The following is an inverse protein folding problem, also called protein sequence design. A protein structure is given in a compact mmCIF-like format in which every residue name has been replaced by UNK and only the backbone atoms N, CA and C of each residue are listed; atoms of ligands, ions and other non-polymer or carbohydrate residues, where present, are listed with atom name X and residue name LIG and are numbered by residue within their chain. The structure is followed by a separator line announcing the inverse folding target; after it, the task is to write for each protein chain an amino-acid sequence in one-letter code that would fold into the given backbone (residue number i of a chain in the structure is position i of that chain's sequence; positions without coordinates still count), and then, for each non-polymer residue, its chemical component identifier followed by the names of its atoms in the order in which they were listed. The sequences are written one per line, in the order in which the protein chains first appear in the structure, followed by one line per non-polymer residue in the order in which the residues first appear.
data_IF_963982897976
#
_entry.id   IF_963982897976
#
_cell.length_a   1.000
_cell.length_b   1.000
_cell.length_c   1.000
_cell.angle_alpha   90.00
_cell.angle_beta   90.00
_cell.angle_gamma   90.00
#
_symmetry.space_group_name_H-M   'P 1'
#
loop_
_entity.id
_entity.type
_entity.pdbx_description
1 polymer ?
#
# COMPACT_ATOMS: atom_id res chain seq x y z
N UNK A 1 -21.66 17.50 3.31
CA UNK A 1 -21.37 15.90 2.68
C UNK A 1 -20.32 15.56 3.22
N UNK A 2 -20.53 14.31 3.51
CA UNK A 2 -19.71 13.26 3.89
C UNK A 2 -17.98 13.25 3.42
N UNK A 3 -17.44 12.68 4.18
CA UNK A 3 -15.93 12.81 4.08
C UNK A 3 -15.81 11.58 2.72
N UNK A 4 -16.49 11.32 1.59
CA UNK A 4 -16.39 10.90 0.67
C UNK A 4 -14.80 10.90 -0.17
N UNK A 5 -14.29 9.69 -0.21
CA UNK A 5 -12.78 9.66 -0.85
C UNK A 5 -13.30 8.33 -2.16
N UNK A 6 -12.67 8.36 -3.21
CA UNK A 6 -12.56 7.37 -4.02
C UNK A 6 -11.73 6.68 -4.07
N UNK A 7 -11.47 5.49 -4.00
CA UNK A 7 -10.13 4.38 -3.59
C UNK A 7 -9.82 3.69 -4.78
N UNK A 8 -8.50 4.18 -5.58
CA UNK A 8 -8.30 3.43 -6.60
C UNK A 8 -7.85 2.10 -5.94
N UNK A 9 -7.90 1.43 -5.43
CA UNK A 9 -7.65 -0.15 -4.90
C UNK A 9 -8.50 -1.12 -4.62
N UNK A 10 -8.10 -2.11 -4.86
CA UNK A 10 -9.03 -3.26 -3.90
C UNK A 10 -8.58 -3.60 -2.78
N UNK A 11 -7.66 -3.08 -2.06
CA UNK A 11 -6.86 -3.85 -1.01
C UNK A 11 -7.55 -3.03 -0.06
N UNK A 12 -8.68 -4.81 0.86
CA UNK A 12 -8.97 -3.93 1.80
C UNK A 12 -8.80 -3.32 3.25
N UNK A 13 -7.26 -3.73 3.30
CA UNK A 13 -6.02 -3.04 4.29
C UNK A 13 -6.49 -1.19 4.10
N UNK A 14 -6.21 -0.41 2.79
CA UNK A 14 -6.25 0.62 2.59
C UNK A 14 -7.62 0.82 3.03
N UNK A 15 -8.83 0.53 2.60
CA UNK A 15 -10.11 1.06 2.66
C UNK A 15 -10.34 0.83 4.65
N UNK A 16 -10.06 0.02 5.18
CA UNK A 16 -10.10 -0.28 6.42
C UNK A 16 -9.65 1.30 7.25
N UNK A 17 -8.13 1.50 6.48
CA UNK A 17 -6.83 2.35 7.37
C UNK A 17 -8.17 3.95 7.01
N UNK A 18 -8.64 3.99 5.82
CA UNK A 18 -9.31 5.29 5.30
C UNK A 18 -10.42 5.70 5.97
N UNK A 19 -11.80 4.13 6.70
CA UNK A 19 -12.53 4.13 7.44
C UNK A 19 -12.05 4.51 8.69
N UNK A 20 -11.26 4.25 9.40
CA UNK A 20 -10.26 4.86 10.52
C UNK A 20 -10.56 6.07 10.51
N UNK A 21 -9.90 6.35 10.04
CA UNK A 21 -9.65 8.63 9.58
C UNK A 21 -11.11 8.75 9.68
N UNK A 22 -12.00 7.90 9.41
CA UNK A 22 -13.47 9.26 9.03
C UNK A 22 -13.80 9.40 7.49
N UNK A 23 -13.24 8.44 6.21
CA UNK A 23 -13.84 8.57 5.55
C UNK A 23 -14.46 7.61 4.99
N UNK A 24 -15.29 7.63 3.81
CA UNK A 24 -16.18 6.67 2.87
C UNK A 24 -15.43 6.44 1.80
N UNK A 25 -14.62 5.06 2.18
CA UNK A 25 -14.37 4.84 0.81
C UNK A 25 -15.26 4.30 -0.56
N UNK A 26 -14.98 5.18 -1.59
CA UNK A 26 -16.31 4.66 -2.92
C UNK A 26 -15.10 3.74 -3.65
N UNK A 27 -15.02 2.20 -3.78
CA UNK A 27 -14.23 1.97 -4.78
C UNK A 27 -14.38 2.26 -5.99
N UNK A 28 -13.38 1.95 -6.68
CA UNK A 28 -13.20 2.48 -8.21
C UNK A 28 -11.69 2.17 -8.80
N UNK A 29 -11.73 0.94 -9.33
CA UNK A 29 -10.65 -0.21 -9.62
C UNK A 29 -10.70 0.18 -11.56
N UNK A 30 -9.25 -0.07 -11.65
CA UNK A 30 -8.92 0.23 -13.13
C UNK A 30 -7.79 -0.90 -13.14
N UNK A 31 -7.54 -1.26 -14.39
CA UNK A 31 -6.60 -2.42 -14.70
C UNK A 31 -5.50 -1.82 -14.60
N UNK A 32 -4.33 -1.82 -14.46
CA UNK A 32 -2.78 -1.31 -14.79
C UNK A 32 -1.65 -2.17 -14.93
N UNK A 33 -0.76 -2.32 -15.99
CA UNK A 33 0.65 -2.92 -16.10
C UNK A 33 1.16 -2.57 -14.90
N UNK A 34 1.51 -3.88 -14.17
CA UNK A 34 2.40 -3.76 -13.16
C UNK A 34 3.78 -4.26 -13.07
N UNK A 35 4.39 -4.55 -14.39
CA UNK A 35 5.59 -5.23 -14.56
C UNK A 35 6.50 -3.56 -14.55
N UNK A 36 7.64 -4.32 -13.12
CA UNK A 36 8.77 -3.66 -13.36
C UNK A 36 9.73 -3.17 -14.37
N UNK A 37 10.09 -1.96 -14.80
CA UNK A 37 10.99 -2.22 -15.94
C UNK A 37 12.45 -1.81 -15.20
N UNK A 38 13.09 -2.60 -16.44
CA UNK A 38 14.94 -3.15 -16.64
C UNK A 38 15.13 -1.76 -15.50
N UNK A 39 16.20 -2.56 -14.85
CA UNK A 39 16.96 -1.12 -13.67
C UNK A 39 15.91 -0.10 -12.95
N UNK A 40 14.70 -0.07 -13.06
CA UNK A 40 13.85 0.93 -12.34
C UNK A 40 14.38 0.93 -10.88
N UNK A 41 14.44 1.72 -10.03
CA UNK A 41 14.79 2.07 -8.53
C UNK A 41 13.36 1.63 -7.96
N UNK A 42 13.66 0.66 -7.02
CA UNK A 42 12.03 0.50 -5.79
C UNK A 42 11.03 1.85 -5.58
N UNK A 43 11.78 2.70 -5.48
CA UNK A 43 11.50 4.15 -5.47
C UNK A 43 10.34 4.77 -6.62
N UNK A 44 11.02 4.29 -7.33
CA UNK A 44 10.61 4.95 -8.65
C UNK A 44 9.29 4.07 -9.63
N UNK A 45 9.80 2.88 -9.15
CA UNK A 45 8.53 1.66 -9.12
C UNK A 45 7.41 1.88 -8.35
N UNK A 46 7.42 2.21 -7.20
CA UNK A 46 6.58 1.90 -6.39
C UNK A 46 5.41 3.70 -6.67
N UNK A 47 6.22 4.59 -6.85
CA UNK A 47 5.63 5.49 -7.50
C UNK A 47 4.76 5.82 -8.74
N UNK A 48 5.80 5.44 -9.51
CA UNK A 48 5.17 5.30 -10.98
C UNK A 48 3.51 4.38 -10.74
N UNK A 49 3.83 3.05 -10.15
CA UNK A 49 2.06 1.90 -9.51
C UNK A 49 0.90 3.00 -8.97
N UNK A 50 1.46 4.11 -7.88
CA UNK A 50 0.75 4.86 -7.69
C UNK A 50 -0.23 6.13 -8.77
N UNK A 51 1.01 6.67 -8.96
CA UNK A 51 0.71 7.38 -10.49
C UNK A 51 -0.02 6.92 -11.45
N UNK A 52 -0.18 5.72 -12.25
CA UNK A 52 -0.84 4.98 -12.87
C UNK A 52 -1.82 4.59 -12.53
N UNK A 53 -2.47 3.60 -11.57
CA UNK A 53 -3.41 3.63 -10.83
C UNK A 53 -4.65 4.94 -11.23
N UNK A 54 -3.82 5.85 -10.41
CA UNK A 54 -4.59 7.27 -10.45
C UNK A 54 -5.17 7.61 -11.82
N UNK A 55 -4.12 7.26 -12.53
CA UNK A 55 -4.48 8.03 -13.77
C UNK A 55 -5.67 6.79 -14.71
N UNK A 56 -5.36 5.85 -14.58
CA UNK A 56 -6.13 4.37 -14.99
C UNK A 56 -7.66 4.90 -14.73
N UNK A 57 -7.67 4.98 -13.51
CA UNK A 57 -9.32 5.61 -12.97
C UNK A 57 -9.91 6.77 -13.32
N UNK A 58 -9.30 7.88 -13.73
CA UNK A 58 -9.94 8.92 -13.69
C UNK A 58 -9.97 8.62 -15.88
N UNK A 59 -9.27 8.30 -16.14
CA UNK A 59 -9.37 7.82 -17.86
C UNK A 59 -10.88 7.15 -17.70
N UNK A 60 -10.98 5.96 -16.84
CA UNK A 60 -11.86 5.16 -17.02
C UNK A 60 -13.56 5.48 -16.48
N UNK A 61 -12.94 6.97 -15.31
CA UNK A 61 -14.25 7.63 -14.58
C UNK A 61 -14.70 8.38 -15.83
N UNK A 62 -14.08 9.56 -16.82
CA UNK A 62 -13.72 10.00 -18.19
C UNK A 62 -14.76 9.22 -19.19
N UNK A 63 -14.31 8.12 -19.70
CA UNK A 63 -15.09 6.97 -20.19
C UNK A 63 -16.27 6.66 -19.75
N UNK A 64 -16.95 6.47 -18.80
CA UNK A 64 -17.99 6.65 -18.07
C UNK A 64 -18.96 7.71 -17.75
N UNK A 65 -18.15 8.60 -18.54
CA UNK A 65 -19.03 9.91 -17.87
C UNK A 65 -19.16 10.04 -16.31
N UNK A 66 -18.13 9.58 -15.48
CA UNK A 66 -18.34 9.63 -14.03
C UNK A 66 -17.78 11.01 -13.55
N UNK A 67 -18.83 11.95 -12.80
CA UNK A 67 -17.76 12.97 -12.59
C UNK A 67 -17.09 12.58 -11.04
N UNK A 68 -15.06 12.66 -10.74
CA UNK A 68 -14.81 12.96 -9.98
C UNK A 68 -14.67 14.13 -9.08
N UNK A 69 -15.97 14.11 -8.72
CA UNK A 69 -16.17 15.33 -7.42
C UNK A 69 -15.68 15.54 -5.93
N UNK A 70 -15.02 14.52 -5.70
CA UNK A 70 -14.36 13.89 -4.31
C UNK A 70 -12.98 13.48 -4.80
N UNK A 71 -11.73 13.60 -3.23
CA UNK A 71 -10.48 13.31 -4.16
C UNK A 71 -10.68 11.82 -4.74
N UNK A 72 -9.71 11.53 -5.35
CA UNK A 72 -9.37 10.23 -5.71
C UNK A 72 -7.84 9.52 -5.09
N UNK A 73 -7.75 8.64 -4.27
CA UNK A 73 -6.82 8.36 -3.76
C UNK A 73 -6.25 7.08 -4.72
N UNK A 74 -4.93 6.61 -4.90
CA UNK A 74 -4.29 5.77 -5.35
C UNK A 74 -3.07 4.92 -3.86
N UNK A 75 -3.01 3.93 -4.18
CA UNK A 75 -1.30 3.76 -3.48
C UNK A 75 -0.57 1.93 -4.30
N UNK A 76 0.22 2.07 -4.25
CA UNK A 76 0.73 1.14 -4.02
C UNK A 76 2.23 0.57 -2.88
N UNK A 77 2.04 -0.57 -2.63
CA UNK A 77 3.44 -1.02 -1.73
C UNK A 77 4.66 -2.45 -2.25
N UNK A 78 5.48 -2.49 -2.34
CA UNK A 78 6.37 -3.12 -2.67
C UNK A 78 7.20 -3.49 -1.23
N UNK A 79 7.56 -4.89 -1.20
CA UNK A 79 8.82 -5.48 0.45
C UNK A 79 9.68 -5.32 -0.99
N UNK A 80 10.76 -4.76 -0.96
CA UNK A 80 12.46 -5.10 -1.10
C UNK A 80 13.55 -5.77 -0.26
N UNK A 81 14.36 -6.81 -0.88
CA UNK A 81 15.34 -6.88 -0.35
C UNK A 81 16.46 -6.89 -1.06
N UNK A 82 17.78 -6.38 -0.82
CA UNK A 82 18.63 -6.10 -1.05
C UNK A 82 18.40 -5.61 -2.52
N UNK A 83 17.63 -4.44 -3.10
CA UNK A 83 17.10 -3.67 -3.63
C UNK A 83 16.25 -4.81 -5.08
N UNK A 84 15.77 -5.59 -5.02
CA UNK A 84 14.95 -6.62 -5.52
C UNK A 84 13.87 -6.90 -4.86
N UNK A 85 12.52 -6.12 -5.77
CA UNK A 85 11.54 -6.16 -5.57
C UNK A 85 10.62 -7.87 -4.99
N UNK A 86 10.26 -8.09 -4.05
CA UNK A 86 9.33 -9.26 -3.65
C UNK A 86 7.81 -8.84 -3.39
N UNK A 87 7.45 -9.85 -4.66
CA UNK A 87 6.16 -9.77 -5.02
C UNK A 87 5.33 -10.06 -4.07
N UNK A 88 4.10 -10.48 -5.15
CA UNK A 88 3.34 -11.34 -3.74
C UNK A 88 3.81 -12.76 -4.22
N UNK A 89 3.23 -13.86 -3.46
CA UNK A 89 3.77 -15.01 -3.86
C UNK A 89 2.45 -15.59 -4.91
N UNK A 90 3.52 -16.39 -5.85
CA UNK A 90 2.55 -17.44 -6.81
C UNK A 90 1.64 -18.43 -6.32
N UNK A 91 2.89 -18.92 -5.38
CA UNK A 91 1.59 -20.45 -4.83
C UNK A 91 2.33 -20.54 -3.26
N UNK A 92 1.95 -21.57 -2.76
CA UNK A 92 2.84 -21.90 -1.05
C UNK A 92 4.25 -22.02 -0.95
N UNK A 93 4.66 -22.76 -1.87
CA UNK A 93 6.19 -22.85 -2.16
C UNK A 93 7.31 -21.44 -1.99
N UNK A 94 6.98 -20.57 -3.21
CA UNK A 94 7.08 -19.74 -3.34
C UNK A 94 6.82 -18.86 -2.48
N UNK A 95 5.76 -18.65 -1.26
CA UNK A 95 5.60 -18.57 -0.06
C UNK A 95 6.62 -18.60 0.88
N UNK A 96 6.88 -19.55 0.81
CA UNK A 96 8.31 -20.61 1.49
C UNK A 96 9.34 -19.61 1.60
N UNK A 97 10.08 -19.78 -0.20
CA UNK A 97 11.11 -19.10 -0.44
C UNK A 97 11.20 -17.84 -0.30
N UNK A 98 10.09 -16.94 -0.19
CA UNK A 98 10.18 -15.48 -0.02
C UNK A 98 10.33 -15.29 1.78
N UNK A 99 9.83 -15.92 2.27
CA UNK A 99 9.58 -15.63 4.18
C UNK A 99 10.91 -16.38 4.62
N UNK A 100 12.10 -17.30 3.80
CA UNK A 100 13.08 -17.95 4.18
C UNK A 100 13.75 -16.84 3.94
N UNK A 101 13.88 -16.16 2.93
CA UNK A 101 14.88 -15.23 2.44
C UNK A 101 15.15 -13.83 3.42
N UNK A 102 13.75 -13.39 3.90
CA UNK A 102 13.27 -12.44 4.87
C UNK A 102 13.66 -12.86 6.27
N UNK A 103 14.13 -14.11 6.28
CA UNK A 103 14.06 -14.66 7.88
C UNK A 103 15.59 -14.49 8.47
N UNK A 104 15.41 -13.64 9.13
CA UNK A 104 16.77 -13.08 10.30
C UNK A 104 17.57 -12.17 9.70
N UNK A 105 16.68 -11.06 8.70
CA UNK A 105 17.37 -10.10 8.11
C UNK A 105 16.74 -8.98 7.86
N UNK A 106 16.59 -7.41 7.77
CA UNK A 106 16.23 -6.59 7.56
C UNK A 106 15.90 -6.45 5.96
N UNK A 107 15.10 -5.96 6.04
CA UNK A 107 14.19 -5.59 4.22
C UNK A 107 13.59 -4.31 4.64
N UNK A 108 12.95 -4.00 3.16
CA UNK A 108 12.78 -2.06 2.95
C UNK A 108 11.23 -2.56 2.41
N UNK A 109 10.48 -2.18 3.34
CA UNK A 109 8.68 -1.84 2.52
C UNK A 109 8.33 -0.34 2.17
N UNK A 110 8.21 -0.03 0.82
CA UNK A 110 7.82 0.92 0.57
C UNK A 110 6.59 1.34 -0.40
N UNK A 111 5.88 2.53 -0.09
CA UNK A 111 4.42 2.46 -0.18
C UNK A 111 4.24 4.16 -0.11
N UNK A 112 3.91 4.22 -2.16
CA UNK A 112 3.78 5.03 -2.74
C UNK A 112 2.41 5.97 -2.07
N UNK A 113 1.64 6.93 -2.63
CA UNK A 113 0.37 7.29 -2.09
C UNK A 113 0.35 8.65 -3.04
N UNK A 114 -1.13 8.56 -4.50
CA UNK A 114 -1.04 9.69 -5.29
C UNK A 114 -2.85 9.74 -4.86
N UNK A 115 -2.56 11.39 -4.72
CA UNK A 115 -4.16 11.83 -4.60
C UNK A 115 -4.11 12.90 -4.84
N UNK A 116 -5.74 12.73 -6.38
CA UNK A 116 -6.12 13.60 -7.04
C UNK A 116 -7.52 14.22 -6.67
N UNK A 117 -7.58 15.80 -7.13
CA UNK A 117 -8.61 16.10 -6.83
C UNK A 117 -8.62 17.45 -7.82
N UNK A 118 -10.20 17.40 -8.99
CA UNK A 118 -10.22 18.37 -10.12
C UNK A 118 -8.53 18.13 -10.57
N UNK A 119 -8.04 19.21 -11.50
CA UNK A 119 -6.68 19.65 -11.89
C UNK A 119 -5.28 19.09 -11.00
N UNK A 120 -5.63 19.10 -10.02
CA UNK A 120 -4.27 19.39 -8.88
C UNK A 120 -4.11 17.45 -8.97
N UNK A 121 -3.12 17.06 -8.65
CA UNK A 121 -2.57 15.44 -8.11
C UNK A 121 -0.85 15.67 -7.46
N UNK A 122 -1.39 15.13 -6.31
CA UNK A 122 0.24 14.99 -5.31
C UNK A 122 0.63 13.25 -5.05
N UNK A 123 1.54 13.79 -4.61
CA UNK A 123 2.50 12.06 -4.49
C UNK A 123 3.07 12.15 -3.22
N UNK A 124 3.55 11.41 -2.68
CA UNK A 124 4.05 10.81 -1.79
C UNK A 124 4.72 9.13 -1.92
N UNK A 125 6.43 9.25 -1.39
CA UNK A 125 6.58 8.21 -0.85
C UNK A 125 7.32 7.77 0.47
N UNK A 126 6.93 6.53 0.73
CA UNK A 126 6.96 6.17 2.10
C UNK A 126 8.02 5.24 2.43
N UNK A 127 9.49 4.81 2.92
CA UNK A 127 10.17 3.79 2.70
C UNK A 127 10.04 3.59 4.74
N UNK A 128 9.84 2.27 4.71
CA UNK A 128 10.40 1.26 6.11
C UNK A 128 11.29 0.49 5.94
N UNK A 129 12.06 0.31 6.90
CA UNK A 129 13.11 -0.98 7.58
C UNK A 129 12.25 -1.61 8.85
N UNK A 130 11.97 -3.34 7.75
CA UNK A 130 11.56 -3.71 9.15
C UNK A 130 12.72 -4.82 8.71
N UNK A 131 12.72 -5.34 10.42
CA UNK A 131 13.62 -6.37 10.78
C UNK A 131 13.13 -7.67 11.40
N UNK A 132 12.79 -9.20 10.33
CA UNK A 132 12.59 -9.95 11.08
C UNK A 132 13.12 -10.75 12.02
N UNK A 133 12.70 -11.74 12.55
CA UNK A 133 13.36 -12.68 13.58
C UNK A 133 13.77 -13.88 12.72
N UNK A 134 14.56 -15.00 13.10
CA UNK A 134 14.85 -15.81 12.63
C UNK A 134 13.68 -16.80 12.18
N UNK A 135 13.50 -17.50 11.09
CA UNK A 135 12.47 -18.21 11.24
C UNK A 135 12.72 -19.88 11.44
N UNK A 136 11.38 -20.14 12.24
CA UNK A 136 11.85 -21.53 11.81
C UNK A 136 11.02 -22.45 10.71
N UNK A 137 11.06 -23.92 10.38
CA UNK A 137 10.64 -24.28 9.05
C UNK A 137 9.16 -24.57 9.57
N UNK A 138 8.96 -24.83 10.76
CA UNK A 138 7.44 -25.39 11.29
C UNK A 138 6.97 -24.22 11.05
N UNK A 139 7.31 -22.89 11.37
CA UNK A 139 6.74 -21.38 12.15
C UNK A 139 6.31 -21.29 10.43
N UNK A 140 6.98 -21.11 9.42
CA UNK A 140 6.97 -20.45 8.02
C UNK A 140 5.31 -21.40 7.65
N UNK A 141 5.75 -23.39 7.73
CA UNK A 141 4.58 -23.92 7.08
C UNK A 141 3.81 -24.06 8.05
N UNK A 142 3.30 -23.30 8.88
CA UNK A 142 1.93 -23.18 10.36
C UNK A 142 1.13 -21.82 9.86
N UNK A 143 2.31 -20.56 9.22
CA UNK A 143 1.63 -19.48 8.53
C UNK A 143 1.16 -19.50 7.28
N UNK A 144 1.84 -20.14 6.64
CA UNK A 144 1.59 -20.50 5.24
C UNK A 144 0.05 -21.41 5.20
N UNK A 145 -0.05 -22.60 5.99
CA UNK A 145 -1.12 -23.19 5.99
C UNK A 145 -2.39 -22.10 6.48
N UNK A 146 -2.30 -21.01 7.22
CA UNK A 146 -2.75 -19.54 7.82
C UNK A 146 -3.96 -19.58 6.43
N UNK A 147 -3.52 -19.53 5.09
CA UNK A 147 -3.75 -18.94 3.95
C UNK A 147 -3.45 -17.21 4.02
N UNK A 148 -3.25 -16.91 4.97
CA UNK A 148 -2.48 -14.78 5.00
C UNK A 148 -1.10 -14.96 3.84
N UNK A 149 -0.34 -14.98 3.97
CA UNK A 149 0.76 -15.07 3.31
C UNK A 149 0.60 -14.45 2.11
N UNK A 150 -0.91 -15.24 1.10
CA UNK A 150 -0.87 -15.55 -0.24
C UNK A 150 -1.10 -14.33 -1.48
N UNK A 151 -1.78 -13.27 -0.29
CA UNK A 151 -2.12 -11.97 -1.06
C UNK A 151 -1.14 -10.90 -0.88
N UNK A 152 -0.05 -11.17 -0.17
CA UNK A 152 0.66 -10.12 0.35
C UNK A 152 2.15 -10.11 -0.28
N UNK A 153 2.28 -8.75 -1.06
CA UNK A 153 4.45 -8.70 -0.98
C UNK A 153 4.99 -9.20 0.03
N UNK A 154 6.07 -9.67 -0.26
CA UNK A 154 6.97 -10.45 0.48
C UNK A 154 5.92 -11.57 1.76
N UNK A 155 5.31 -11.75 0.78
CA UNK A 155 3.88 -13.12 1.81
C UNK A 155 4.13 -12.87 2.85
N UNK A 156 3.93 -11.81 3.46
CA UNK A 156 3.38 -11.06 5.19
C UNK A 156 2.57 -10.29 5.42
N UNK A 157 1.88 -10.22 6.18
CA UNK A 157 1.33 -9.09 7.03
C UNK A 157 1.65 -8.61 8.33
N UNK A 158 1.80 -7.17 8.41
CA UNK A 158 2.31 -7.08 9.66
C UNK A 158 1.09 -6.54 10.85
N UNK A 159 -0.16 -6.44 10.43
CA UNK A 159 -0.99 -6.39 11.33
C UNK A 159 -2.02 -7.54 11.78
N UNK A 160 -1.50 -8.81 10.82
CA UNK A 160 -1.77 -10.28 10.43
C UNK A 160 -1.19 -11.10 11.93
N UNK A 161 -1.49 -12.26 11.38
CA UNK A 161 -0.07 -13.55 12.39
C UNK A 161 1.15 -13.21 11.72
N UNK A 162 1.64 -12.67 10.91
CA UNK A 162 2.69 -12.05 10.23
C UNK A 162 3.38 -11.12 10.92
N UNK A 163 2.79 -10.73 12.13
CA UNK A 163 3.26 -9.57 12.92
C UNK A 163 4.14 -10.14 13.83
N UNK A 164 3.69 -11.72 14.34
CA UNK A 164 4.90 -12.36 14.93
C UNK A 164 6.08 -12.46 14.63
N UNK A 165 6.99 -11.89 13.50
CA UNK A 165 7.74 -12.33 12.49
C UNK A 165 8.81 -11.07 13.14
N UNK A 166 7.71 -9.71 13.20
CA UNK A 166 8.63 -8.33 13.19
C UNK A 166 9.01 -8.45 14.50
N UNK A 167 10.90 -8.26 14.42
CA UNK A 167 11.61 -8.26 16.00
C UNK A 167 12.08 -6.82 15.78
N UNK A 168 11.94 -5.80 14.35
CA UNK A 168 11.97 -4.49 14.61
C UNK A 168 11.14 -3.47 13.33
N UNK A 169 10.91 -2.63 13.65
CA UNK A 169 10.11 -1.67 12.45
C UNK A 169 11.03 -0.56 12.81
N UNK A 170 11.52 0.20 11.47
CA UNK A 170 11.45 1.87 11.79
C UNK A 170 11.09 2.52 10.42
N UNK A 171 9.97 3.15 10.51
CA UNK A 171 9.19 4.07 9.65
C UNK A 171 7.47 3.91 9.82
N UNK A 172 7.36 3.73 9.11
CA UNK A 172 5.68 3.93 8.97
C UNK A 172 4.80 2.28 9.57
N UNK A 173 4.00 2.47 10.26
CA UNK A 173 3.54 0.76 10.77
C UNK A 173 1.85 0.97 9.77
N UNK A 174 1.95 2.12 8.99
CA UNK A 174 0.59 2.12 8.56
C UNK A 174 1.19 2.09 6.89
N UNK A 175 2.29 2.99 6.63
CA UNK A 175 2.57 2.10 5.55
C UNK A 175 3.53 0.90 5.13
N UNK A 176 3.67 0.19 5.96
CA UNK A 176 4.12 -1.41 5.97
C UNK A 176 2.65 -1.88 5.41
N UNK A 177 1.40 -1.71 6.11
CA UNK A 177 0.12 -1.83 6.10
C UNK A 177 -0.41 -1.86 4.56
N UNK A 178 0.16 -0.95 4.28
CA UNK A 178 -0.15 -0.36 2.57
C UNK A 178 -0.35 0.96 2.10
N UNK A 179 -1.17 1.77 3.27
CA UNK A 179 -1.03 3.46 3.49
C UNK A 179 -0.15 3.62 4.35
N UNK A 180 0.52 4.99 3.97
CA UNK A 180 1.16 5.82 5.46
C UNK A 180 0.12 7.06 5.28
N UNK A 181 -0.41 6.92 6.57
CA UNK A 181 -1.22 7.61 6.95
C UNK A 181 -1.01 9.04 7.13
N UNK A 182 0.28 9.37 7.64
CA UNK A 182 1.02 10.55 8.12
C UNK A 182 1.15 11.43 6.58
N UNK A 183 1.52 11.27 5.75
CA UNK A 183 2.05 11.15 4.25
C UNK A 183 0.47 12.02 3.41
N UNK A 184 -0.06 10.35 3.71
CA UNK A 184 -1.88 10.66 2.88
C UNK A 184 -2.41 11.74 3.78
N UNK A 185 -2.74 12.12 4.99
CA UNK A 185 -3.46 13.12 5.30
C UNK A 185 -2.78 15.08 4.96
N UNK A 186 -1.51 14.70 5.17
CA UNK A 186 -0.25 15.78 4.40
C UNK A 186 -1.42 16.10 3.13
N UNK A 187 -1.00 15.40 1.96
CA UNK A 187 -1.16 15.50 1.03
C UNK A 187 -2.87 16.12 0.41
N UNK A 188 -3.71 15.27 1.70
CA UNK A 188 -5.10 15.68 1.38
C UNK A 188 -5.29 17.19 2.17
N UNK A 189 -4.74 17.34 3.26
CA UNK A 189 -4.78 18.75 3.17
C UNK A 189 -4.23 19.73 2.42
N UNK A 190 -3.32 19.67 1.57
CA UNK A 190 -2.60 20.50 0.61
C UNK A 190 -3.77 20.67 -0.14
N UNK A 191 -4.66 19.60 -0.13
CA UNK A 191 -5.18 20.20 -1.89
C UNK A 191 -7.26 20.19 -0.90
N UNK A 192 -6.94 21.00 0.01
CA UNK A 192 -8.01 21.42 0.65
C UNK A 192 -8.79 20.48 1.37
N UNK A 193 -9.06 19.37 1.35
CA UNK A 193 -9.51 18.18 2.18
C UNK A 193 -9.66 18.31 3.54
N UNK A 194 -10.27 18.26 4.11
CA UNK A 194 -10.87 18.35 5.27
C UNK A 194 -10.64 16.79 5.99
N UNK A 195 -9.77 16.14 7.04
CA UNK A 195 -9.47 15.11 7.48
C UNK A 195 -10.04 14.91 8.63
N UNK A 196 -11.68 13.97 9.07
CA UNK A 196 -11.60 13.49 10.45
C UNK A 196 -11.00 12.96 10.63
N UNK A 197 -10.99 13.00 12.16
CA UNK A 197 -12.41 14.28 12.89
C UNK A 197 -11.31 15.64 13.34
N UNK A 198 -10.39 15.37 12.81
CA UNK A 198 -9.54 16.95 13.03
C UNK A 198 -9.92 18.25 12.03
N UNK A 199 -11.56 18.27 11.91
CA UNK A 199 -12.14 19.33 11.66
C UNK A 199 -12.24 20.45 12.02
N UNK A 200 -11.49 20.57 13.17
CA UNK A 200 -11.63 21.98 13.83
C UNK A 200 -10.63 22.50 13.35
N UNK A 201 -11.09 24.08 12.91
CA UNK A 201 -10.46 24.97 12.39
C UNK A 201 -8.91 25.19 12.82
N UNK A 202 -7.87 25.27 11.72
CA UNK A 202 -6.70 25.82 12.00
C UNK A 202 -6.78 27.46 12.58
#
# INVERSE_FOLDING_TARGET
MPNTIYLASASPRRREILVSLGFQPVLLVAETDETARPGEAVADYVARMAQQKNAAVRQLAAQRGLALAQPLLSADTVVALDNAILGKPRDAAHARELLESLSGREHQVWTAVCVSLGEQTLEAAQRSDVRFKELGAQEIAAYIASGEPLDKAGAYGIQGIGGVFVAHLSGSFSGVMGLPVFETVQLLRQLGVPVPPFTGAA
#
